data_IF_962437770188
#
_entry.id   IF_962437770188
#
_cell.length_a   1.000
_cell.length_b   1.000
_cell.length_c   1.000
_cell.angle_alpha   90.00
_cell.angle_beta   90.00
_cell.angle_gamma   90.00
#
_symmetry.space_group_name_H-M   'P 1'
#
loop_
_entity.id
_entity.type
_entity.pdbx_description
1 polymer ?
#
# COMPACT_ATOMS: atom_id res chain seq x y z
N UNK A 1 10.30 10.32 -32.50
CA UNK A 1 9.33 9.59 -31.91
C UNK A 1 9.65 7.97 -31.84
N UNK A 2 9.71 7.44 -30.57
CA UNK A 2 10.26 6.08 -30.41
C UNK A 2 8.18 5.63 -30.77
N UNK A 3 8.16 4.66 -31.22
CA UNK A 3 7.05 3.83 -32.05
C UNK A 3 6.50 3.22 -30.55
N UNK A 4 5.01 3.81 -30.29
CA UNK A 4 4.73 3.52 -28.90
C UNK A 4 4.12 1.68 -29.53
N UNK A 5 4.26 0.86 -28.84
CA UNK A 5 3.84 -0.78 -29.14
C UNK A 5 2.24 -0.43 -29.00
N UNK A 6 2.05 -0.76 -30.75
CA UNK A 6 0.29 -1.23 -31.03
C UNK A 6 -0.17 -2.41 -29.59
N UNK A 7 -1.38 -1.75 -29.38
CA UNK A 7 -2.32 -2.58 -28.75
C UNK A 7 -3.05 -3.34 -29.62
N UNK A 8 -3.30 -4.87 -29.65
CA UNK A 8 -3.91 -5.33 -30.55
C UNK A 8 -4.36 -6.93 -29.81
N UNK A 9 -5.41 -7.57 -30.19
CA UNK A 9 -5.66 -9.11 -29.66
C UNK A 9 -4.89 -9.90 -29.62
N UNK A 10 -3.69 -9.91 -30.66
CA UNK A 10 -2.79 -10.72 -30.17
C UNK A 10 -1.84 -10.53 -29.20
N UNK A 11 -1.73 -9.19 -28.79
CA UNK A 11 -0.97 -8.65 -27.71
C UNK A 11 -1.75 -8.62 -26.51
N UNK A 12 -3.13 -8.91 -26.12
CA UNK A 12 -3.81 -8.81 -25.39
C UNK A 12 -4.22 -10.45 -24.93
N UNK A 13 -3.95 -10.87 -25.68
CA UNK A 13 -4.20 -13.02 -25.37
C UNK A 13 -2.87 -13.55 -25.20
N UNK A 14 -1.63 -12.70 -25.57
CA UNK A 14 -0.49 -13.02 -24.81
C UNK A 14 -0.27 -12.58 -23.53
N UNK A 15 -0.87 -11.88 -23.03
CA UNK A 15 -1.36 -11.06 -21.75
C UNK A 15 -1.91 -12.11 -20.58
N UNK A 16 -2.70 -12.75 -21.21
CA UNK A 16 -3.62 -13.20 -20.26
C UNK A 16 -3.21 -14.87 -20.53
N UNK A 17 -2.34 -15.50 -21.60
CA UNK A 17 -1.55 -16.70 -21.44
C UNK A 17 -0.09 -16.53 -20.31
N UNK A 18 0.27 -14.79 -20.41
CA UNK A 18 1.24 -15.08 -19.50
C UNK A 18 0.71 -14.51 -18.01
N UNK A 19 -0.73 -15.06 -17.58
CA UNK A 19 -1.36 -14.95 -16.36
C UNK A 19 -1.61 -13.75 -15.83
N UNK A 20 -1.14 -12.61 -16.67
CA UNK A 20 -1.49 -11.43 -16.14
C UNK A 20 -3.09 -11.21 -15.60
N UNK A 21 -3.30 -10.63 -14.24
CA UNK A 21 -4.43 -10.52 -13.85
C UNK A 21 -4.66 -11.59 -12.29
N UNK A 22 -3.79 -12.69 -12.68
CA UNK A 22 -4.13 -14.14 -11.90
C UNK A 22 -3.61 -13.84 -10.47
N UNK A 23 -3.34 -14.79 -9.73
CA UNK A 23 -3.05 -15.41 -8.92
C UNK A 23 -3.57 -14.24 -7.34
N UNK A 24 -2.99 -14.35 -6.19
CA UNK A 24 -2.73 -13.96 -4.95
C UNK A 24 -1.38 -14.16 -4.14
N UNK A 25 -1.50 -13.07 -3.69
CA UNK A 25 -0.51 -13.03 -2.40
C UNK A 25 1.08 -12.35 -3.18
N UNK A 26 2.06 -13.21 -3.38
CA UNK A 26 2.99 -14.05 -3.91
C UNK A 26 3.11 -14.08 -5.39
N UNK A 27 1.76 -14.82 -5.67
CA UNK A 27 1.83 -15.08 -6.92
C UNK A 27 1.16 -14.44 -7.85
N UNK A 28 0.57 -13.66 -7.63
CA UNK A 28 -0.49 -12.23 -8.15
C UNK A 28 0.70 -11.52 -9.42
N UNK A 29 -0.06 -11.26 -10.63
CA UNK A 29 1.00 -10.63 -11.72
C UNK A 29 -0.21 -9.38 -12.08
N UNK A 30 0.35 -8.18 -11.77
CA UNK A 30 -0.58 -7.41 -12.06
C UNK A 30 -0.55 -7.42 -13.61
N UNK A 31 -1.55 -6.36 -14.01
CA UNK A 31 -2.03 -6.12 -15.68
C UNK A 31 -0.94 -5.23 -16.63
N UNK A 32 -0.32 -4.45 -15.74
CA UNK A 32 0.40 -3.17 -16.39
C UNK A 32 1.43 -3.11 -15.04
N UNK A 33 2.73 -3.47 -15.73
CA UNK A 33 4.09 -3.23 -15.55
C UNK A 33 4.71 -1.89 -15.56
N UNK A 34 5.72 -1.23 -14.96
CA UNK A 34 6.42 -0.02 -15.08
C UNK A 34 7.11 0.02 -16.49
N UNK A 35 7.16 -0.93 -16.93
CA UNK A 35 7.97 -1.57 -18.75
C UNK A 35 6.93 -1.07 -19.56
N UNK A 36 5.68 -1.43 -19.29
CA UNK A 36 4.55 -1.51 -20.56
C UNK A 36 4.12 -0.53 -21.14
N UNK A 37 4.64 0.88 -20.93
CA UNK A 37 4.36 2.09 -21.26
C UNK A 37 5.41 2.87 -20.97
N UNK A 38 5.67 4.08 -21.62
CA UNK A 38 6.72 5.17 -21.83
C UNK A 38 6.03 6.25 -20.42
N UNK A 39 6.69 6.34 -19.88
CA UNK A 39 6.63 6.90 -18.32
C UNK A 39 6.40 8.34 -18.85
N UNK A 40 5.39 9.41 -18.70
CA UNK A 40 5.21 10.38 -18.32
C UNK A 40 5.20 11.07 -17.34
N UNK A 41 5.14 10.37 -16.11
CA UNK A 41 5.46 10.57 -14.68
C UNK A 41 6.40 9.16 -14.02
N UNK A 42 6.26 9.64 -12.59
CA UNK A 42 7.39 8.56 -11.36
C UNK A 42 6.44 7.39 -11.49
N UNK A 43 7.55 6.26 -12.25
CA UNK A 43 7.22 5.14 -11.90
C UNK A 43 7.89 4.39 -10.90
N UNK A 44 7.35 3.40 -9.79
CA UNK A 44 7.77 2.92 -8.93
C UNK A 44 7.90 1.39 -8.53
N UNK A 45 8.93 0.62 -8.01
CA UNK A 45 8.90 -0.71 -7.75
C UNK A 45 9.06 -0.87 -6.16
N UNK A 46 8.65 -1.55 -5.40
CA UNK A 46 8.25 -1.90 -4.01
C UNK A 46 8.07 -2.98 -3.60
N UNK A 47 8.77 -3.38 -2.80
CA UNK A 47 8.78 -5.17 -2.07
C UNK A 47 7.44 -4.84 -1.73
N UNK A 48 6.72 -5.82 -1.30
CA UNK A 48 5.57 -5.87 -0.50
C UNK A 48 5.90 -6.61 0.53
N UNK A 49 5.52 -5.97 1.85
CA UNK A 49 5.88 -6.86 3.04
C UNK A 49 4.85 -8.02 3.62
N UNK A 50 3.09 -7.11 3.28
CA UNK A 50 2.74 -8.46 3.49
C UNK A 50 2.75 -9.15 2.19
N UNK A 51 2.66 -9.04 0.92
CA UNK A 51 2.43 -10.33 -0.48
C UNK A 51 3.71 -11.06 -0.23
N UNK A 52 5.00 -10.40 -0.26
CA UNK A 52 6.20 -10.75 -0.50
C UNK A 52 6.92 -10.87 -2.27
N UNK A 53 5.98 -10.02 -3.11
CA UNK A 53 6.29 -9.70 -4.24
C UNK A 53 6.56 -8.12 -4.41
N UNK A 54 6.99 -8.29 -5.06
CA UNK A 54 7.30 -6.72 -6.30
C UNK A 54 6.35 -6.10 -6.52
N UNK A 55 5.89 -4.76 -6.05
CA UNK A 55 4.54 -4.20 -6.51
C UNK A 55 4.86 -2.88 -7.94
N UNK A 56 4.11 -3.03 -8.09
CA UNK A 56 4.60 -2.07 -9.49
C UNK A 56 3.36 -0.66 -9.40
N UNK A 57 3.92 0.51 -9.30
CA UNK A 57 2.85 2.07 -9.59
C UNK A 57 3.42 2.95 -10.57
N UNK A 58 2.18 2.95 -11.03
CA UNK A 58 2.67 4.49 -12.04
C UNK A 58 2.49 5.68 -12.01
N UNK A 59 2.06 5.63 -10.24
CA UNK A 59 2.04 7.35 -9.74
C UNK A 59 2.98 7.39 -8.68
N UNK A 60 3.38 8.51 -7.74
CA UNK A 60 3.44 8.86 -6.75
C UNK A 60 2.01 8.24 -6.11
N UNK A 61 0.86 8.40 -6.06
CA UNK A 61 -0.35 8.77 -5.05
C UNK A 61 -0.33 7.21 -4.87
N UNK A 62 -0.54 6.37 -6.22
CA UNK A 62 -0.65 4.74 -5.95
C UNK A 62 0.89 4.03 -4.89
N UNK A 63 1.90 4.46 -4.67
CA UNK A 63 3.07 3.99 -4.39
C UNK A 63 2.67 4.83 -2.62
N UNK A 64 2.12 5.82 -2.67
CA UNK A 64 1.51 6.32 -1.20
C UNK A 64 0.69 5.48 -0.89
N UNK A 65 -0.45 5.09 -1.29
CA UNK A 65 -1.49 4.18 -0.77
C UNK A 65 -0.80 3.15 -0.61
N UNK A 66 -0.09 2.38 -1.36
CA UNK A 66 0.37 1.22 -1.50
C UNK A 66 1.01 1.01 0.03
N UNK A 67 1.66 1.72 0.42
CA UNK A 67 2.06 2.38 1.93
C UNK A 67 1.52 2.19 3.03
N UNK A 68 0.01 2.78 2.74
CA UNK A 68 -0.77 2.43 3.81
C UNK A 68 -1.63 1.29 4.30
N UNK A 69 -1.51 0.36 2.45
CA UNK A 69 -2.34 -0.67 2.33
C UNK A 69 -1.58 -1.71 3.28
N UNK A 70 0.11 -1.85 2.95
CA UNK A 70 1.10 -2.79 3.22
C UNK A 70 1.29 -2.49 4.96
N UNK A 71 0.63 -1.25 5.62
CA UNK A 71 1.10 -1.10 6.75
C UNK A 71 -0.40 -1.59 7.52
N UNK A 72 -1.21 -1.69 6.91
CA UNK A 72 -2.81 -1.73 7.28
C UNK A 72 -2.55 -3.48 8.35
N UNK A 73 -3.22 -3.27 9.42
CA UNK A 73 -3.91 -4.77 10.19
C UNK A 73 -4.61 -5.54 9.84
N UNK A 74 -5.73 -4.69 8.60
CA UNK A 74 -7.18 -5.14 8.00
C UNK A 74 -6.61 -5.90 7.02
N UNK A 75 -5.33 -5.32 5.93
CA UNK A 75 -5.56 -6.01 4.63
C UNK A 75 -4.10 -6.90 5.09
N UNK A 76 -5.12 -8.31 3.83
CA UNK A 76 -4.59 -9.69 3.92
C UNK A 76 -3.50 -9.54 2.49
N UNK A 77 -4.35 -9.08 1.45
CA UNK A 77 -4.25 -9.31 -0.02
C UNK A 77 -3.89 -7.60 -0.48
N UNK A 78 -3.09 -7.45 -1.69
CA UNK A 78 -2.87 -6.30 -2.31
C UNK A 78 -2.70 -6.64 -3.86
N UNK A 79 -3.40 -6.18 -5.24
CA UNK A 79 -3.32 -6.36 -6.14
C UNK A 79 -3.70 -5.29 -6.93
N UNK A 80 -2.41 -5.01 -7.80
CA UNK A 80 -2.37 -3.49 -7.83
C UNK A 80 -2.49 -3.68 -9.80
N UNK A 81 -3.25 -2.90 -10.29
CA UNK A 81 -3.07 -2.85 -11.86
C UNK A 81 -4.30 -4.05 -11.81
N UNK A 82 -5.17 -4.22 -11.43
CA UNK A 82 -5.67 -5.52 -11.47
C UNK A 82 -7.14 -5.39 -13.31
N UNK A 83 -7.09 -6.62 -14.06
CA UNK A 83 -7.54 -5.97 -14.90
C UNK A 83 -9.14 -6.27 -14.97
N UNK A 84 -10.05 -5.62 -15.85
CA UNK A 84 -11.54 -6.20 -16.12
C UNK A 84 -11.20 -6.30 -16.94
N UNK A 85 -11.23 -7.98 -16.67
CA UNK A 85 -11.07 -9.22 -18.17
C UNK A 85 -11.81 -9.87 -18.65
N UNK A 86 -13.19 -9.33 -17.99
CA UNK A 86 -14.43 -9.26 -18.75
C UNK A 86 -14.86 -8.34 -19.51
N UNK A 87 -14.30 -8.44 -20.67
CA UNK A 87 -14.50 -7.23 -21.69
C UNK A 87 -15.88 -6.72 -22.46
N UNK A 88 -16.15 -7.59 -22.60
CA UNK A 88 -17.75 -7.66 -22.90
C UNK A 88 -18.52 -6.52 -22.27
N UNK A 89 -18.60 -7.26 -20.61
CA UNK A 89 -19.22 -6.22 -19.72
C UNK A 89 -19.09 -5.20 -19.74
N UNK A 90 -17.35 -4.82 -19.64
CA UNK A 90 -17.19 -3.68 -19.78
C UNK A 90 -17.78 -2.86 -20.46
N UNK A 91 -17.38 -3.13 -21.67
CA UNK A 91 -18.32 -2.54 -23.11
C UNK A 91 -19.48 -2.43 -23.17
N UNK A 92 -20.29 -3.31 -22.55
CA UNK A 92 -21.53 -3.31 -22.55
C UNK A 92 -22.04 -1.62 -21.64
N UNK A 93 -21.80 -1.62 -20.40
CA UNK A 93 -21.74 -0.70 -19.70
C UNK A 93 -21.19 0.31 -20.20
N UNK A 94 -20.25 0.26 -21.23
CA UNK A 94 -20.00 1.77 -21.56
C UNK A 94 -21.02 2.25 -22.46
N UNK A 95 -21.99 0.82 -23.39
CA UNK A 95 -22.51 1.40 -24.49
C UNK A 95 -23.84 2.10 -23.67
N UNK A 96 -24.22 1.12 -22.72
CA UNK A 96 -25.55 1.30 -21.91
C UNK A 96 -25.40 3.14 -21.06
N UNK A 97 -24.32 3.54 -20.84
CA UNK A 97 -23.54 4.59 -20.15
C UNK A 97 -23.58 6.07 -21.07
N UNK A 98 -23.28 5.28 -22.49
CA UNK A 98 -23.03 6.30 -23.64
C UNK A 98 -21.67 6.53 -23.65
N UNK A 99 -20.64 5.84 -23.17
CA UNK A 99 -19.45 6.21 -22.78
C UNK A 99 -18.46 5.85 -23.98
N UNK A 100 -17.74 6.65 -24.62
CA UNK A 100 -16.79 6.01 -25.37
C UNK A 100 -15.78 5.48 -24.88
N UNK A 101 -16.11 3.43 -25.00
CA UNK A 101 -14.97 2.92 -24.98
C UNK A 101 -13.38 2.97 -24.98
N UNK A 102 -12.40 3.02 -24.40
CA UNK A 102 -10.85 3.14 -24.59
C UNK A 102 -10.58 2.30 -25.81
N UNK A 103 -10.25 3.10 -26.86
CA UNK A 103 -9.40 1.77 -27.91
C UNK A 103 -8.30 2.33 -28.02
N UNK A 104 -7.50 1.61 -28.93
CA UNK A 104 -5.75 1.93 -29.45
C UNK A 104 -6.20 2.67 -30.42
N UNK A 105 -5.82 3.66 -30.79
CA UNK A 105 -5.72 4.60 -32.04
C UNK A 105 -5.73 3.91 -33.02
N UNK A 106 -4.73 3.06 -33.70
CA UNK A 106 -4.23 2.20 -34.70
C UNK A 106 -5.04 1.26 -35.44
N UNK A 107 -4.71 0.57 -34.14
CA UNK A 107 -5.80 -1.25 -34.11
C UNK A 107 -7.13 -0.99 -33.97
N UNK A 108 -7.79 -0.31 -33.21
CA UNK A 108 -9.23 0.23 -33.04
C UNK A 108 -9.57 -1.22 -31.63
N UNK A 109 -8.24 -1.91 -31.31
CA UNK A 109 -8.59 -2.74 -30.51
C UNK A 109 -8.72 -2.34 -29.28
N UNK A 110 -9.72 -3.18 -28.27
CA UNK A 110 -10.50 -2.50 -26.99
C UNK A 110 -9.03 -2.76 -26.20
N UNK A 111 -9.16 -1.23 -25.25
CA UNK A 111 -7.99 -1.74 -23.62
C UNK A 111 -8.73 -2.70 -23.11
N UNK A 112 -8.04 -3.43 -22.51
CA UNK A 112 -8.50 -3.92 -20.92
C UNK A 112 -8.34 -3.31 -20.39
N UNK A 113 -9.15 -2.59 -19.54
CA UNK A 113 -9.42 -1.34 -18.29
C UNK A 113 -8.76 -2.25 -17.28
N UNK A 114 -7.98 -1.07 -15.83
CA UNK A 114 -7.34 -2.02 -14.99
C UNK A 114 -7.96 -0.66 -13.78
N UNK A 115 -8.69 -1.40 -12.58
CA UNK A 115 -8.31 -0.59 -11.21
C UNK A 115 -7.26 -0.95 -10.56
N UNK A 116 -6.85 0.48 -9.98
CA UNK A 116 -5.10 0.55 -9.52
C UNK A 116 -5.01 -0.57 -8.41
N UNK A 117 -5.90 -0.59 -7.27
CA UNK A 117 -5.78 -1.88 -6.10
C UNK A 117 -6.90 -2.43 -6.15
N UNK A 118 -6.80 -3.88 -6.57
CA UNK A 118 -7.75 -5.23 -5.47
C UNK A 118 -7.52 -5.45 -4.26
N UNK A 119 -7.77 -5.07 -3.22
CA UNK A 119 -7.72 -5.63 -1.93
C UNK A 119 -8.63 -6.26 -1.12
N UNK A 120 -7.58 -7.48 -0.44
CA UNK A 120 -8.50 -8.46 0.55
C UNK A 120 -8.46 -7.58 1.93
N UNK A 121 -9.88 -7.88 2.62
CA UNK A 121 -9.50 -7.35 3.77
C UNK A 121 -10.42 -8.19 4.41
N UNK A 122 -9.79 -8.15 6.08
CA UNK A 122 -10.54 -9.14 7.16
C UNK A 122 -11.34 -8.27 7.61
N UNK A 123 -12.49 -8.23 7.81
CA UNK A 123 -13.08 -7.35 8.29
C UNK A 123 -14.20 -8.43 9.66
N UNK A 124 -13.97 -8.19 10.83
CA UNK A 124 -14.75 -9.08 11.63
C UNK A 124 -14.40 -10.00 11.39
N UNK A 125 -13.34 -11.21 11.16
CA UNK A 125 -13.18 -12.36 10.87
C UNK A 125 -13.62 -12.70 9.70
N UNK A 126 -14.46 -12.08 8.54
CA UNK A 126 -14.73 -12.22 7.26
C UNK A 126 -13.70 -12.19 5.89
N UNK A 127 -13.15 -12.63 4.93
CA UNK A 127 -12.95 -11.83 3.89
C UNK A 127 -13.71 -10.92 3.00
N UNK A 128 -13.24 -9.76 2.83
CA UNK A 128 -13.88 -8.92 1.72
C UNK A 128 -13.31 -8.36 0.81
N UNK A 129 -13.28 -8.40 -0.20
CA UNK A 129 -12.67 -7.86 -1.51
C UNK A 129 -13.43 -6.46 -1.70
N UNK A 130 -12.35 -5.75 -2.25
CA UNK A 130 -12.67 -3.85 -2.10
C UNK A 130 -12.11 -3.62 -3.53
N UNK A 131 -12.79 -2.93 -3.84
CA UNK A 131 -11.79 -1.86 -5.53
C UNK A 131 -11.50 -0.44 -4.97
N UNK A 132 -10.19 -0.02 -5.10
CA UNK A 132 -9.85 1.61 -5.44
C UNK A 132 -9.15 1.97 -6.32
N UNK A 133 -9.53 3.38 -7.23
CA UNK A 133 -8.97 3.95 -7.55
C UNK A 133 -8.20 4.86 -7.21
N UNK A 134 -7.33 5.17 -7.81
CA UNK A 134 -6.48 6.64 -7.15
C UNK A 134 -6.04 7.66 -8.08
N UNK A 135 -6.98 8.37 -8.11
CA UNK A 135 -6.46 9.78 -8.58
C UNK A 135 -6.72 10.94 -8.12
N UNK A 136 -5.49 12.26 -8.63
CA UNK A 136 -4.93 13.04 -7.69
C UNK A 136 -6.93 14.12 -7.37
N UNK A 137 -7.18 15.28 -6.83
CA UNK A 137 -8.36 15.59 -6.71
C UNK A 137 -8.29 16.77 -7.83
N UNK A 138 -7.42 17.49 -7.80
CA UNK A 138 -7.57 17.81 -8.82
C UNK A 138 -8.17 17.44 -10.41
N UNK A 139 -8.17 16.37 -10.89
CA UNK A 139 -8.19 15.46 -12.11
C UNK A 139 -9.67 14.87 -12.21
N UNK A 140 -10.15 15.04 -10.88
CA UNK A 140 -11.51 14.25 -10.51
C UNK A 140 -12.70 15.17 -11.53
N UNK A 141 -12.70 16.23 -11.36
CA UNK A 141 -13.50 17.36 -12.87
C UNK A 141 -13.02 17.11 -13.83
N UNK A 142 -12.09 16.18 -14.83
CA UNK A 142 -12.48 15.93 -16.13
C UNK A 142 -13.64 14.31 -16.18
N UNK A 143 -14.46 15.23 -17.73
CA UNK A 143 -15.05 14.35 -17.66
C UNK A 143 -14.65 13.07 -18.28
N UNK A 144 -13.60 12.61 -19.02
CA UNK A 144 -12.86 11.37 -19.45
C UNK A 144 -12.26 10.93 -18.71
N UNK A 145 -12.07 11.39 -17.24
CA UNK A 145 -11.67 10.32 -16.01
C UNK A 145 -13.10 9.83 -15.64
N UNK A 146 -14.33 11.15 -14.72
CA UNK A 146 -15.63 10.54 -14.60
C UNK A 146 -15.62 9.42 -15.74
N UNK A 147 -15.88 9.87 -16.81
CA UNK A 147 -16.67 8.61 -17.68
C UNK A 147 -16.16 7.41 -17.55
N UNK A 148 -14.42 6.82 -16.80
CA UNK A 148 -13.81 5.80 -16.76
C UNK A 148 -14.11 5.11 -15.84
N UNK A 149 -14.25 5.63 -15.06
CA UNK A 149 -14.71 5.77 -13.64
C UNK A 149 -16.08 5.13 -13.42
N UNK A 150 -16.95 5.43 -13.84
CA UNK A 150 -18.17 5.65 -14.28
C UNK A 150 -18.30 3.61 -14.45
N UNK A 151 -17.75 3.27 -15.58
CA UNK A 151 -17.54 1.92 -15.93
C UNK A 151 -17.07 1.28 -15.38
N UNK A 152 -15.68 1.62 -14.25
CA UNK A 152 -15.16 0.77 -12.88
C UNK A 152 -16.19 0.56 -11.94
N UNK A 153 -17.22 1.96 -11.74
CA UNK A 153 -17.67 1.54 -11.47
C UNK A 153 -19.30 0.61 -10.78
N UNK A 154 -19.74 0.65 -11.44
CA UNK A 154 -21.17 -0.40 -12.74
C UNK A 154 -20.12 -1.70 -12.82
N UNK A 155 -18.81 -1.38 -13.44
CA UNK A 155 -18.38 -3.09 -13.13
C UNK A 155 -18.12 -3.73 -11.77
N UNK A 156 -17.99 -3.28 -11.35
CA UNK A 156 -17.78 -3.55 -9.62
C UNK A 156 -18.79 -4.13 -9.34
N UNK A 157 -19.71 -2.62 -9.25
CA UNK A 157 -20.94 -2.94 -8.56
C UNK A 157 -22.39 -4.38 -9.45
N UNK A 158 -21.68 -4.61 -10.65
CA UNK A 158 -22.73 -5.78 -10.56
C UNK A 158 -21.64 -6.71 -10.12
N UNK A 159 -20.62 -7.05 -9.71
CA UNK A 159 -20.06 -8.56 -8.93
C UNK A 159 -19.77 -8.16 -7.47
N UNK A 160 -21.07 -6.97 -7.09
CA UNK A 160 -21.33 -6.97 -5.21
C UNK A 160 -19.80 -6.55 -4.57
N UNK A 161 -18.82 -5.89 -5.27
CA UNK A 161 -17.89 -5.45 -5.13
C UNK A 161 -17.40 -4.16 -4.68
N UNK A 162 -17.73 -3.77 -3.65
CA UNK A 162 -17.64 -1.61 -2.75
C UNK A 162 -16.30 -1.35 -3.59
N UNK A 163 -16.61 -0.07 -4.52
CA UNK A 163 -15.66 0.16 -5.28
C UNK A 163 -15.57 1.95 -4.72
N UNK A 164 -14.13 2.64 -4.64
CA UNK A 164 -13.95 4.16 -4.06
C UNK A 164 -13.12 4.78 -4.87
N UNK A 165 -13.17 5.93 -4.55
CA UNK A 165 -12.00 6.54 -5.29
C UNK A 165 -10.58 7.08 -4.14
N UNK A 166 -9.84 7.20 -4.13
CA UNK A 166 -8.27 7.51 -3.30
C UNK A 166 -7.97 9.10 -3.97
N UNK A 167 -7.72 9.97 -2.74
CA UNK A 167 -7.25 10.81 -3.48
C UNK A 167 -5.91 11.19 -2.65
N UNK A 168 -5.10 12.28 -2.86
CA UNK A 168 -3.75 12.85 -2.16
C UNK A 168 -4.38 13.50 -0.46
N UNK A 169 -5.93 13.70 -0.63
CA UNK A 169 -6.79 13.99 0.46
C UNK A 169 -6.89 13.10 2.03
N UNK A 170 -7.05 11.79 1.07
CA UNK A 170 -7.51 10.36 2.11
C UNK A 170 -5.67 9.61 2.59
N UNK A 171 -4.75 10.44 1.78
CA UNK A 171 -3.23 9.55 2.04
C UNK A 171 -2.64 11.36 2.10
N UNK A 172 -2.40 11.94 2.96
CA UNK A 172 -1.91 12.84 3.42
C UNK A 172 -0.16 13.05 3.48
N UNK A 173 0.72 14.02 3.24
CA UNK A 173 1.93 13.33 2.88
C UNK A 173 2.81 13.26 4.83
N UNK A 174 2.32 13.89 6.06
CA UNK A 174 3.10 13.58 7.14
C UNK A 174 2.68 11.96 7.43
N UNK A 175 1.39 11.08 6.60
CA UNK A 175 1.08 10.03 7.24
C UNK A 175 2.00 9.42 6.08
N UNK A 176 2.54 9.29 4.86
CA UNK A 176 3.53 9.34 4.32
C UNK A 176 4.67 8.81 4.13
N UNK A 177 5.18 9.79 5.24
CA UNK A 177 6.83 10.45 5.45
C UNK A 177 6.87 9.18 6.69
N UNK A 178 5.91 9.47 7.43
CA UNK A 178 5.99 8.56 8.68
C UNK A 178 5.65 6.73 8.89
N UNK A 179 5.18 6.36 7.46
CA UNK A 179 4.89 5.20 7.07
C UNK A 179 6.54 4.53 6.26
N UNK A 180 7.07 5.52 5.52
CA UNK A 180 8.09 5.34 4.92
C UNK A 180 9.22 5.04 6.34
N UNK A 181 9.33 6.09 6.98
CA UNK A 181 9.82 5.97 8.63
C UNK A 181 9.82 4.52 9.13
N UNK A 182 9.16 4.17 9.55
CA UNK A 182 8.33 2.89 10.26
C UNK A 182 8.65 1.88 9.17
N UNK A 183 8.66 1.32 7.66
CA UNK A 183 8.77 0.56 6.85
C UNK A 183 10.17 0.45 7.20
N UNK A 184 10.78 1.58 7.05
CA UNK A 184 12.30 1.12 7.11
C UNK A 184 13.07 0.61 8.10
N UNK A 185 12.49 1.04 9.65
CA UNK A 185 12.99 0.41 10.70
C UNK A 185 12.97 -1.44 10.36
N UNK A 186 11.29 -1.86 9.96
CA UNK A 186 11.15 -3.07 10.22
C UNK A 186 12.16 -3.41 9.05
N UNK A 187 12.29 -2.92 8.02
CA UNK A 187 13.33 -3.58 6.97
C UNK A 187 14.76 -3.91 7.54
N UNK A 188 15.13 -2.83 8.40
CA UNK A 188 16.09 -2.97 9.07
C UNK A 188 16.35 -3.97 10.23
N UNK A 189 15.29 -4.00 11.08
CA UNK A 189 15.69 -5.02 12.38
C UNK A 189 15.23 -6.36 12.04
N UNK A 190 14.65 -6.67 10.83
CA UNK A 190 13.81 -7.80 10.36
C UNK A 190 14.78 -8.73 9.52
N UNK A 191 15.77 -7.90 9.15
CA UNK A 191 16.63 -8.63 7.95
C UNK A 191 18.37 -9.32 8.84
N UNK A 192 18.94 -10.17 8.43
CA UNK A 192 18.22 -10.70 7.75
C UNK A 192 17.22 -11.95 8.33
N UNK A 193 17.27 -11.84 9.53
CA UNK A 193 16.37 -12.50 10.36
C UNK A 193 16.20 -11.56 11.80
N UNK A 194 15.35 -11.48 12.17
CA UNK A 194 15.06 -11.10 13.99
C UNK A 194 15.88 -12.30 14.99
N UNK A 195 16.91 -12.17 15.47
CA UNK A 195 17.37 -12.92 17.06
C UNK A 195 16.74 -12.70 18.20
N UNK A 196 16.76 -13.82 18.74
CA UNK A 196 16.64 -13.87 20.05
C UNK A 196 16.91 -12.54 21.25
N UNK A 197 18.13 -12.33 20.93
CA UNK A 197 18.33 -11.15 22.05
C UNK A 197 17.77 -9.83 21.27
N UNK A 198 17.61 -9.60 20.12
CA UNK A 198 16.99 -8.55 19.52
C UNK A 198 15.56 -8.41 20.20
N UNK A 199 14.42 -10.17 20.10
CA UNK A 199 13.69 -9.76 20.61
C UNK A 199 13.97 -9.19 22.37
N UNK A 200 14.44 -9.69 22.91
CA UNK A 200 15.12 -9.58 24.43
C UNK A 200 15.00 -8.15 24.61
N UNK A 201 15.55 -7.43 23.53
CA UNK A 201 15.88 -6.23 23.85
C UNK A 201 14.96 -4.90 23.58
N UNK A 202 14.01 -5.58 22.64
CA UNK A 202 13.12 -4.90 22.50
C UNK A 202 11.63 -4.98 23.42
N UNK A 203 12.11 -6.28 24.00
CA UNK A 203 10.73 -6.29 24.87
C UNK A 203 11.53 -5.60 26.49
N UNK A 204 12.74 -5.48 26.83
CA UNK A 204 13.33 -4.73 27.73
C UNK A 204 12.96 -3.11 27.09
N UNK A 205 13.03 -2.70 26.35
CA UNK A 205 12.41 -1.38 25.91
C UNK A 205 11.04 -1.36 26.02
N UNK A 206 9.90 -2.02 25.97
CA UNK A 206 8.41 -2.08 25.56
C UNK A 206 8.43 -2.00 27.52
N UNK A 207 9.21 -2.41 28.21
CA UNK A 207 8.75 -2.32 29.45
C UNK A 207 9.00 -0.93 30.17
N UNK A 208 10.62 -0.73 29.71
CA UNK A 208 11.23 0.58 30.31
C UNK A 208 10.17 1.50 29.85
N UNK A 209 9.88 1.56 28.46
CA UNK A 209 8.89 3.19 27.68
C UNK A 209 7.68 3.08 28.18
N UNK A 210 7.18 1.66 28.53
CA UNK A 210 5.69 1.65 29.87
C UNK A 210 5.49 2.50 31.31
N UNK A 211 6.94 2.26 31.59
CA UNK A 211 7.32 3.05 33.21
C UNK A 211 7.66 4.34 33.37
N UNK A 212 8.54 5.12 31.91
CA UNK A 212 8.81 6.47 31.55
C UNK A 212 7.71 7.11 31.70
N UNK A 213 8.30 8.65 32.27
CA UNK A 213 7.21 9.65 32.75
C UNK A 213 7.63 10.69 31.98
N UNK A 214 9.17 10.58 31.35
CA UNK A 214 9.59 11.71 30.49
C UNK A 214 9.12 11.57 29.76
N UNK A 215 9.33 12.55 28.05
CA UNK A 215 9.42 12.89 26.79
C UNK A 215 10.39 11.48 26.13
N UNK A 216 10.04 11.42 25.18
CA UNK A 216 10.46 10.27 24.51
C UNK A 216 11.67 10.57 24.04
N UNK A 217 12.22 11.93 23.65
CA UNK A 217 13.63 11.75 23.56
C UNK A 217 14.70 11.68 24.55
N UNK A 218 14.50 11.84 25.70
CA UNK A 218 14.76 11.67 26.90
C UNK A 218 15.02 10.07 27.40
N UNK A 219 13.59 9.40 26.81
CA UNK A 219 13.70 8.21 27.15
C UNK A 219 14.65 7.08 26.45
N UNK A 220 14.64 7.71 24.84
CA UNK A 220 15.67 6.86 24.35
C UNK A 220 16.81 6.70 24.46
N UNK A 221 17.06 8.34 24.90
CA UNK A 221 19.15 8.72 25.27
C UNK A 221 19.17 7.88 26.15
N UNK A 222 18.25 7.76 27.84
CA UNK A 222 18.81 6.71 28.53
C UNK A 222 18.55 5.68 28.11
N UNK A 223 17.84 5.39 27.87
CA UNK A 223 17.61 3.33 27.15
C UNK A 223 19.22 3.24 26.23
N UNK A 224 19.20 4.18 25.23
CA UNK A 224 20.86 4.14 24.75
C UNK A 224 22.28 3.82 25.58
N UNK A 225 22.09 4.87 26.73
CA UNK A 225 23.11 4.54 27.34
C UNK A 225 22.97 3.64 28.39
N UNK A 226 22.02 3.01 28.60
CA UNK A 226 21.91 2.18 30.06
C UNK A 226 22.42 0.46 29.76
N UNK A 227 21.90 0.13 28.08
CA UNK A 227 22.07 -0.56 27.24
C UNK A 227 23.27 -1.00 26.59
N UNK A 228 24.06 0.43 26.35
CA UNK A 228 25.20 0.50 25.32
C UNK A 228 24.85 0.51 24.17
N UNK A 229 24.44 0.90 23.44
CA UNK A 229 23.44 1.48 21.95
C UNK A 229 24.39 2.29 21.61
N UNK A 230 24.78 1.79 20.04
CA UNK A 230 25.01 2.94 18.99
C UNK A 230 23.61 3.59 19.13
N UNK A 231 24.29 4.95 18.54
CA UNK A 231 23.21 6.57 18.61
C UNK A 231 22.34 5.98 17.41
N UNK A 232 20.82 6.31 17.82
CA UNK A 232 19.72 6.10 16.60
C UNK A 232 18.87 4.96 16.85
N UNK A 233 19.55 3.60 17.70
CA UNK A 233 19.38 2.03 17.70
C UNK A 233 18.14 2.42 18.37
N UNK A 234 17.82 2.84 19.18
CA UNK A 234 16.70 2.89 20.30
C UNK A 234 15.59 3.24 19.68
N UNK A 235 16.11 4.33 18.80
CA UNK A 235 14.96 5.39 17.57
C UNK A 235 14.06 4.41 16.70
N UNK A 236 15.21 2.87 15.92
CA UNK A 236 14.89 1.89 15.26
C UNK A 236 13.92 1.37 15.89
N UNK A 237 14.16 1.01 17.29
CA UNK A 237 13.29 0.31 17.85
C UNK A 237 11.85 0.64 18.18
N UNK A 238 12.10 1.95 18.09
CA UNK A 238 10.83 2.58 18.32
C UNK A 238 9.67 2.37 17.25
N UNK A 239 10.44 3.20 16.08
CA UNK A 239 9.57 3.07 14.34
C UNK A 239 9.24 1.74 14.07
N UNK A 240 10.04 0.36 14.52
CA UNK A 240 9.86 -1.32 14.39
C UNK A 240 8.69 -1.43 15.37
N UNK A 241 8.47 -0.84 16.32
CA UNK A 241 7.37 -1.02 17.69
C UNK A 241 6.09 -0.44 16.79
N UNK A 242 6.05 0.94 16.16
CA UNK A 242 4.89 1.62 15.55
C UNK A 242 4.69 0.30 14.20
N UNK A 243 5.53 -0.34 13.38
CA UNK A 243 4.91 -1.05 12.14
C UNK A 243 4.33 -2.00 12.87
N UNK A 244 4.65 -2.41 13.66
CA UNK A 244 4.15 -3.91 14.24
C UNK A 244 3.10 -3.60 15.60
N UNK A 245 1.95 -2.13 15.18
CA UNK A 245 1.05 -1.63 16.28
C UNK A 245 1.13 -2.11 17.55
N UNK A 246 2.98 -2.28 17.66
CA UNK A 246 2.90 -2.35 19.59
C UNK A 246 3.02 -0.92 19.80
N UNK A 247 3.49 -0.47 19.40
CA UNK A 247 3.07 1.66 19.69
C UNK A 247 1.95 2.20 19.07
N UNK A 248 1.08 3.13 19.54
CA UNK A 248 -0.22 3.39 18.66
C UNK A 248 0.10 4.62 18.52
N UNK A 249 0.53 5.64 17.78
CA UNK A 249 0.24 6.78 17.43
C UNK A 249 -0.23 7.28 16.77
N UNK A 250 -0.39 8.56 16.71
CA UNK A 250 -0.79 9.07 15.27
C UNK A 250 -0.16 9.61 14.09
N UNK A 251 -0.01 9.02 13.00
CA UNK A 251 0.52 8.86 12.06
C UNK A 251 0.17 9.50 11.27
N UNK A 252 -1.04 10.36 11.55
CA UNK A 252 -1.07 11.63 10.21
C UNK A 252 -0.86 13.11 10.41
N UNK A 253 -0.13 13.03 11.29
CA UNK A 253 0.72 14.32 12.12
C UNK A 253 2.00 13.96 11.77
N UNK A 254 2.59 15.20 11.85
CA UNK A 254 3.77 15.11 11.38
C UNK A 254 3.72 15.50 13.15
N UNK A 255 5.34 15.14 13.39
CA UNK A 255 5.75 14.99 15.07
C UNK A 255 7.29 14.74 15.11
N UNK A 256 7.29 16.42 15.83
CA UNK A 256 9.03 16.12 16.18
C UNK A 256 9.44 15.50 17.46
N UNK A 257 9.69 14.55 17.34
CA UNK A 257 10.47 13.19 18.19
C UNK A 257 10.20 13.72 19.77
N UNK A 258 11.57 14.72 20.05
CA UNK A 258 11.67 15.57 21.01
C UNK A 258 10.68 16.37 22.02
N UNK A 259 9.27 16.46 20.70
CA UNK A 259 7.86 16.77 21.38
C UNK A 259 7.51 16.05 21.78
N UNK A 260 7.48 14.88 21.63
CA UNK A 260 6.45 13.63 21.92
C UNK A 260 6.29 13.03 23.53
N UNK A 261 5.35 13.45 24.30
CA UNK A 261 5.53 13.44 25.74
C UNK A 261 4.57 12.08 25.83
N UNK A 262 4.47 11.39 26.71
CA UNK A 262 3.47 9.69 27.22
C UNK A 262 2.41 9.50 26.77
N UNK A 263 1.53 10.71 26.60
CA UNK A 263 0.10 10.76 26.32
C UNK A 263 0.05 10.98 24.61
N UNK A 264 0.92 11.27 23.88
CA UNK A 264 1.25 11.26 22.33
C UNK A 264 0.96 9.62 21.57
N UNK A 265 1.26 8.86 22.32
CA UNK A 265 1.60 7.05 22.37
C UNK A 265 0.87 6.24 23.32
N UNK A 266 0.95 5.07 22.96
CA UNK A 266 -0.04 4.33 23.85
C UNK A 266 1.07 2.76 23.51
N UNK A 267 1.52 2.05 24.37
CA UNK A 267 2.50 0.87 23.89
C UNK A 267 1.49 -0.50 24.37
N UNK A 268 1.59 -1.35 23.98
CA UNK A 268 0.14 -2.51 23.87
C UNK A 268 1.68 -3.56 24.22
N UNK A 269 1.85 -3.83 25.49
CA UNK A 269 2.66 -5.04 26.00
C UNK A 269 1.99 -6.55 25.14
N UNK A 270 0.90 -6.34 25.86
CA UNK A 270 0.50 -7.97 24.96
C UNK A 270 -0.17 -8.03 23.32
N UNK A 271 0.22 -6.68 23.18
CA UNK A 271 0.54 -7.36 21.20
C UNK A 271 2.04 -7.14 20.82
N UNK A 272 2.56 -6.43 21.81
CA UNK A 272 4.08 -7.28 21.43
C UNK A 272 4.29 -8.87 22.03
N UNK A 273 4.03 -9.60 23.38
CA UNK A 273 3.74 -10.43 23.51
C UNK A 273 3.22 -11.45 22.49
N UNK A 274 1.97 -11.39 21.97
CA UNK A 274 1.42 -11.82 21.05
C UNK A 274 2.15 -12.29 19.80
N UNK A 275 2.99 -11.16 19.63
CA UNK A 275 3.93 -10.74 18.32
C UNK A 275 5.06 -11.66 18.13
N UNK A 276 5.59 -11.52 19.11
CA UNK A 276 7.25 -11.66 19.85
C UNK A 276 7.78 -12.99 20.10
N UNK A 277 6.92 -13.49 21.46
CA UNK A 277 6.88 -14.32 22.20
C UNK A 277 5.64 -15.35 21.91
N UNK A 278 5.49 -16.07 21.40
CA UNK A 278 4.89 -17.29 20.84
C UNK A 278 4.77 -18.43 22.09
#
# INVERSE_FOLDING_TARGET
MKRGRMWTWKKMEKWIDEGRGLGEGSEYLPWITVNDFPSNGIVSRELGLKTKRMHHFLSRLEYNYFLFLDYSKHVIDIREQYPLLDLELAMEIAKEKKIKYPTDRRSNTPYVMSTDFIITINENHCEKIIARTVKPSNELGKKRVQEKFEIERCYWEQKNIDWGIITEQDIPLPLVNNLKRIRNANIVISYPKLTKEMIHLLEKFVVYLNKSTVCLEHSLEAFTRENNLRNGTVLTFFNFLVFHHVIKINLQQDFKMHMLERDDFYVDKEAFYDRFIP
#
